data_IF_647046123221
#
_entry.id   IF_647046123221
#
_cell.length_a   1.000
_cell.length_b   1.000
_cell.length_c   1.000
_cell.angle_alpha   90.00
_cell.angle_beta   90.00
_cell.angle_gamma   90.00
#
_symmetry.space_group_name_H-M   'P 1'
#
loop_
_entity.id
_entity.type
_entity.pdbx_description
1 polymer ?
#
# COMPACT_ATOMS: atom_id res chain seq x y z
N UNK A 1 -11.59 9.62 -25.05
CA UNK A 1 -11.07 9.46 -24.01
C UNK A 1 -9.72 9.51 -23.82
N UNK A 2 -8.88 10.86 -22.86
CA UNK A 2 -7.62 10.39 -22.76
C UNK A 2 -7.79 9.04 -21.32
N UNK A 3 -6.75 8.60 -21.30
CA UNK A 3 -6.35 7.31 -20.06
C UNK A 3 -5.92 8.33 -19.05
N UNK A 4 -6.35 8.17 -17.99
CA UNK A 4 -5.76 9.15 -16.78
C UNK A 4 -4.48 8.17 -16.58
N UNK A 5 -3.38 8.99 -15.80
CA UNK A 5 -2.16 8.51 -16.12
C UNK A 5 -1.93 7.19 -15.20
N UNK A 6 -1.84 6.27 -15.47
CA UNK A 6 -1.70 5.47 -14.33
C UNK A 6 -0.04 5.83 -13.35
N UNK A 7 -0.42 5.87 -12.11
CA UNK A 7 0.30 6.17 -11.23
C UNK A 7 0.74 4.83 -10.98
N UNK A 8 2.41 4.43 -10.70
CA UNK A 8 2.61 3.05 -9.88
C UNK A 8 3.24 3.69 -8.67
N UNK A 9 2.98 2.56 -7.97
CA UNK A 9 3.86 2.17 -6.31
C UNK A 9 4.77 1.74 -6.22
N UNK A 10 5.45 1.79 -4.78
CA UNK A 10 5.93 0.46 -4.43
C UNK A 10 5.85 0.43 -2.92
N UNK A 11 5.72 -0.42 -2.04
CA UNK A 11 5.69 -0.64 -0.66
C UNK A 11 7.70 0.05 -0.68
N UNK A 12 7.15 1.15 0.71
CA UNK A 12 9.03 1.70 0.71
C UNK A 12 9.82 0.33 1.84
N UNK A 13 10.91 -0.06 1.10
CA UNK A 13 11.36 -1.59 1.54
C UNK A 13 11.84 -1.22 3.14
N UNK A 14 12.31 -0.06 3.84
CA UNK A 14 12.61 0.29 4.85
C UNK A 14 11.12 -0.27 6.35
N UNK A 15 10.08 -0.51 5.69
CA UNK A 15 9.24 -0.46 6.45
C UNK A 15 9.27 -2.06 7.10
N UNK A 16 8.81 -2.15 8.56
CA UNK A 16 8.92 -3.64 9.32
C UNK A 16 6.90 -3.52 9.31
N UNK A 17 6.48 -4.65 9.24
CA UNK A 17 5.55 -4.66 9.15
C UNK A 17 5.34 -6.39 9.99
N UNK A 18 4.16 -6.24 10.76
CA UNK A 18 3.88 -7.52 11.44
C UNK A 18 2.44 -7.86 11.89
N UNK A 19 2.20 -9.17 11.71
CA UNK A 19 0.72 -9.53 12.23
C UNK A 19 0.46 -10.10 13.61
N UNK A 20 -0.09 -9.11 14.12
CA UNK A 20 -0.08 -9.29 15.56
C UNK A 20 -1.29 -10.56 15.32
N UNK A 21 -0.46 -11.21 16.79
CA UNK A 21 -1.19 -13.04 17.21
C UNK A 21 -2.62 -12.93 17.91
N UNK A 22 -2.96 -11.60 17.95
CA UNK A 22 -4.41 -11.70 18.93
C UNK A 22 -5.84 -11.17 17.93
N UNK A 23 -5.09 -11.28 16.46
CA UNK A 23 -5.94 -10.83 15.17
C UNK A 23 -6.38 -9.43 15.16
N UNK A 24 -5.60 -8.82 15.74
CA UNK A 24 -5.72 -7.00 16.43
C UNK A 24 -5.37 -6.46 14.86
N UNK A 25 -5.00 -6.74 14.09
CA UNK A 25 -4.81 -6.60 12.63
C UNK A 25 -3.00 -6.74 12.19
N UNK A 26 -2.93 -6.37 11.41
CA UNK A 26 -1.26 -5.70 10.58
C UNK A 26 -1.09 -4.69 10.97
N UNK A 27 0.53 -4.88 11.37
CA UNK A 27 1.15 -3.72 12.21
C UNK A 27 2.07 -3.33 11.06
N UNK A 28 2.09 -1.96 10.68
CA UNK A 28 3.86 -1.20 10.22
C UNK A 28 4.20 -0.31 10.40
N UNK A 29 5.41 -0.36 11.39
CA UNK A 29 5.68 0.22 11.32
C UNK A 29 6.85 1.08 10.23
N UNK A 30 7.24 2.84 10.35
CA UNK A 30 7.99 3.16 9.30
C UNK A 30 9.36 4.12 10.09
N UNK A 31 10.42 3.17 10.01
CA UNK A 31 11.21 3.33 11.05
C UNK A 31 11.85 5.55 10.52
N UNK A 32 11.60 5.53 9.50
CA UNK A 32 12.36 6.76 9.26
C UNK A 32 10.74 8.28 9.69
N UNK A 33 9.89 7.82 10.26
CA UNK A 33 8.73 8.53 10.60
C UNK A 33 8.93 8.31 12.51
N UNK A 34 9.16 6.94 12.60
CA UNK A 34 8.94 6.60 13.99
C UNK A 34 7.14 6.17 14.36
N UNK A 35 6.52 6.33 13.36
CA UNK A 35 5.07 5.78 13.01
C UNK A 35 4.86 4.33 12.87
N UNK A 36 3.59 3.99 13.69
CA UNK A 36 3.34 2.57 13.70
C UNK A 36 1.70 2.72 13.44
N UNK A 37 1.37 2.56 12.15
CA UNK A 37 -0.28 2.18 11.53
C UNK A 37 -0.65 0.43 12.03
N UNK A 38 -1.69 0.90 12.09
CA UNK A 38 -3.06 -0.32 12.05
C UNK A 38 -3.11 -0.32 11.04
N UNK A 39 -3.17 -1.77 10.61
CA UNK A 39 -4.17 -1.65 8.83
C UNK A 39 -5.29 -3.00 9.49
N UNK A 40 -6.14 -3.23 8.80
CA UNK A 40 -6.77 -4.34 8.78
C UNK A 40 -6.02 -5.56 8.20
N UNK A 41 -6.45 -6.82 8.66
CA UNK A 41 -6.06 -7.88 8.14
C UNK A 41 -5.92 -8.00 6.24
N UNK A 42 -7.01 -7.31 5.78
CA UNK A 42 -6.65 -7.72 4.38
C UNK A 42 -5.73 -6.99 3.73
N UNK A 43 -4.90 -6.39 4.40
CA UNK A 43 -3.37 -5.66 4.12
C UNK A 43 -2.42 -7.03 4.35
N UNK A 44 -2.70 -8.35 4.96
CA UNK A 44 -1.56 -8.89 5.35
C UNK A 44 -1.39 -9.33 4.04
N UNK A 45 -2.21 -9.60 2.51
CA UNK A 45 -1.95 -10.29 1.46
C UNK A 45 -1.22 -9.15 0.58
N UNK A 46 -1.69 -7.64 0.93
CA UNK A 46 -1.17 -6.69 0.01
C UNK A 46 0.15 -6.65 0.19
N UNK A 47 0.59 -6.72 1.87
CA UNK A 47 1.96 -6.83 2.07
C UNK A 47 2.92 -7.74 2.00
N UNK A 48 2.35 -9.07 1.58
CA UNK A 48 3.13 -10.30 1.30
C UNK A 48 3.38 -10.20 0.21
N UNK A 49 2.41 -9.58 -1.27
CA UNK A 49 2.88 -10.01 -2.40
C UNK A 49 3.77 -8.85 -2.60
N UNK A 50 3.82 -7.17 -2.07
CA UNK A 50 4.43 -6.12 -2.74
C UNK A 50 5.37 -5.76 -1.73
N UNK A 51 5.51 -5.84 -0.83
CA UNK A 51 7.08 -5.57 0.20
C UNK A 51 8.19 -5.83 -0.43
N UNK A 52 8.34 -6.79 -1.01
CA UNK A 52 9.56 -7.04 -2.64
C UNK A 52 10.25 -6.30 -3.24
N UNK A 53 9.53 -4.79 -3.10
CA UNK A 53 9.77 -3.88 -4.19
C UNK A 53 8.65 -4.36 -5.72
N UNK A 54 7.66 -4.79 -5.31
CA UNK A 54 7.07 -4.85 -6.79
C UNK A 54 5.96 -4.08 -6.64
N UNK A 55 5.95 -3.02 -8.23
CA UNK A 55 5.27 -2.21 -8.30
C UNK A 55 3.81 -2.41 -8.10
N UNK A 56 2.78 -1.55 -8.12
CA UNK A 56 1.35 -2.01 -8.04
C UNK A 56 0.30 -0.27 -8.78
N UNK A 57 -0.82 -0.60 -8.71
CA UNK A 57 -1.33 0.71 -9.65
C UNK A 57 -2.83 0.60 -8.37
N UNK A 58 -3.64 1.34 -8.56
CA UNK A 58 -5.16 1.87 -8.23
C UNK A 58 -5.62 0.32 -8.33
N UNK A 59 -5.52 -0.31 -9.87
CA UNK A 59 -6.61 -1.52 -10.44
C UNK A 59 -5.74 -2.70 -9.38
N UNK A 60 -4.81 -2.71 -9.20
CA UNK A 60 -4.15 -4.27 -8.57
C UNK A 60 -4.22 -4.36 -7.08
N UNK A 61 -4.31 -2.82 -6.50
CA UNK A 61 -4.76 -2.75 -5.09
C UNK A 61 -6.34 -3.05 -4.86
N UNK A 62 -7.19 -2.27 -5.87
CA UNK A 62 -8.31 -2.73 -5.57
C UNK A 62 -8.81 -4.19 -5.94
N UNK A 63 -8.65 -4.90 -6.86
CA UNK A 63 -8.40 -6.41 -7.11
C UNK A 63 -7.91 -7.27 -5.81
N UNK A 64 -7.23 -6.68 -4.34
CA UNK A 64 -7.10 -6.95 -3.35
C UNK A 64 -8.09 -6.64 -2.60
N UNK A 65 -8.84 -5.78 -2.86
CA UNK A 65 -9.88 -5.22 -1.91
C UNK A 65 -11.18 -4.83 -2.35
N UNK A 66 -12.31 -6.18 -2.85
CA UNK A 66 -13.33 -6.20 -3.86
C UNK A 66 -14.30 -5.71 -3.33
N UNK A 67 -14.64 -5.19 -1.90
CA UNK A 67 -15.25 -4.93 -0.96
C UNK A 67 -15.24 -2.81 -0.96
N UNK A 68 -13.77 -2.75 -1.83
CA UNK A 68 -13.72 -1.33 -1.39
C UNK A 68 -13.99 -0.66 -2.91
N UNK A 69 -14.68 0.97 -2.76
CA UNK A 69 -14.50 1.60 -3.77
C UNK A 69 -13.69 2.10 -4.31
N UNK A 70 -13.51 2.75 -5.21
CA UNK A 70 -12.17 3.25 -6.20
C UNK A 70 -11.92 4.71 -5.03
N UNK A 71 -12.96 5.52 -4.62
CA UNK A 71 -12.56 5.95 -4.00
C UNK A 71 -11.95 5.73 -2.70
N UNK A 72 -12.36 4.87 -1.66
CA UNK A 72 -11.84 4.36 -0.63
C UNK A 72 -10.41 3.92 -1.01
N UNK A 73 -9.98 3.59 -2.09
CA UNK A 73 -8.53 2.83 -2.35
C UNK A 73 -7.67 3.87 -3.10
N UNK A 74 -8.75 5.04 -3.74
CA UNK A 74 -7.18 6.37 -3.79
C UNK A 74 -7.21 7.21 -1.99
N UNK A 75 -8.19 7.10 -1.63
CA UNK A 75 -7.93 7.55 -0.03
C UNK A 75 -6.52 7.14 0.47
N UNK A 76 -6.66 5.53 0.82
CA UNK A 76 -5.93 4.41 1.52
C UNK A 76 -4.63 4.76 0.62
N UNK A 77 -4.58 4.76 -0.55
CA UNK A 77 -3.21 4.91 -0.64
C UNK A 77 -2.50 6.31 -0.78
N UNK A 78 -3.21 7.84 -0.65
CA UNK A 78 -2.81 8.76 -0.25
C UNK A 78 -2.57 8.66 1.14
N UNK A 79 -3.53 8.23 2.05
CA UNK A 79 -2.70 7.60 3.34
C UNK A 79 -1.93 6.80 3.62
N UNK A 80 -1.08 6.22 2.96
CA UNK A 80 0.03 5.37 2.42
C UNK A 80 1.25 6.20 2.40
N UNK A 81 0.63 6.64 0.94
CA UNK A 81 1.71 7.40 1.45
C UNK A 81 2.35 8.83 1.82
N UNK A 82 1.25 9.17 2.72
CA UNK A 82 1.60 10.31 3.63
C UNK A 82 2.43 9.95 4.50
N UNK A 83 2.09 8.49 5.21
CA UNK A 83 2.78 8.31 6.00
C UNK A 83 4.14 7.19 5.88
N UNK A 84 4.11 7.19 4.37
CA UNK A 84 5.95 6.75 4.38
C UNK A 84 5.69 5.15 4.03
N UNK A 85 4.30 4.99 3.86
CA UNK A 85 4.41 2.98 3.88
C UNK A 85 4.88 2.64 2.49
N UNK A 86 4.17 3.76 1.31
CA UNK A 86 4.33 3.46 0.20
C UNK A 86 4.98 4.64 -0.62
N UNK A 87 5.49 4.41 -1.81
CA UNK A 87 5.93 5.91 -2.77
C UNK A 87 5.51 5.44 -3.82
N UNK A 88 5.17 6.43 -4.35
CA UNK A 88 4.88 6.77 -6.11
C UNK A 88 6.17 6.78 -6.34
N UNK A 89 6.30 5.65 -7.78
CA UNK A 89 7.60 5.24 -8.97
C UNK A 89 7.13 6.11 -9.63
N UNK A 90 8.20 6.19 -10.78
CA UNK A 90 8.31 6.75 -12.12
C UNK A 90 7.66 5.34 -12.93
N UNK A 91 6.97 5.75 -13.79
CA UNK A 91 6.55 5.17 -15.17
C UNK A 91 8.07 4.37 -15.91
N UNK A 92 8.13 3.05 -15.67
CA UNK A 92 8.90 2.42 -16.60
C UNK A 92 9.41 3.50 -18.44
N UNK A 93 9.46 4.48 -18.70
CA UNK A 93 9.67 4.13 -19.97
C UNK A 93 10.14 3.09 -21.09
N UNK A 94 8.72 2.25 -21.45
CA UNK A 94 9.47 1.13 -22.50
C UNK A 94 9.78 1.76 -23.56
#
# INVERSE_FOLDING_TARGET
>A
MKPLPLSFYQVNPNILFYNASDSSGVFVFVPITGNSLRLSDQFLVFFTQYHSGIRFNEEQMLALFPDSSLFDIQQSIRHLESECVIQKVEPIET
#
